data_IF_149182636965
#
_entry.id   IF_149182636965
#
_cell.length_a   1.000
_cell.length_b   1.000
_cell.length_c   1.000
_cell.angle_alpha   90.00
_cell.angle_beta   90.00
_cell.angle_gamma   90.00
#
_symmetry.space_group_name_H-M   'P 1'
#
loop_
_entity.id
_entity.type
_entity.pdbx_description
1 polymer ?
#
# COMPACT_ATOMS: atom_id res chain seq x y z
N UNK A 1 23.03 5.33 0.26
CA UNK A 1 22.30 4.20 -0.33
C UNK A 1 21.48 4.91 -1.66
N UNK A 2 21.03 4.86 -2.80
CA UNK A 2 19.94 4.80 -3.07
C UNK A 2 18.71 3.82 -3.00
N UNK A 3 17.74 3.97 -3.08
CA UNK A 3 16.83 3.15 -2.72
C UNK A 3 15.21 3.66 -3.26
N UNK A 4 14.44 2.77 -4.32
CA UNK A 4 13.04 2.76 -5.10
C UNK A 4 12.32 2.61 -3.90
N UNK A 5 11.46 3.11 -3.12
CA UNK A 5 10.68 2.70 -2.13
C UNK A 5 9.46 3.77 -2.36
N UNK A 6 8.05 3.27 -2.06
CA UNK A 6 6.67 3.55 -1.62
C UNK A 6 6.17 3.82 -0.23
N UNK A 7 7.02 2.55 0.81
CA UNK A 7 6.49 2.80 1.99
C UNK A 7 7.26 4.31 2.75
N UNK A 8 6.21 4.13 3.94
CA UNK A 8 5.75 5.65 4.06
C UNK A 8 7.26 6.09 5.24
N UNK A 9 7.59 4.24 6.25
CA UNK A 9 8.44 4.67 6.97
C UNK A 9 9.65 4.82 6.74
N UNK A 10 10.20 4.18 5.64
CA UNK A 10 11.44 4.45 4.70
C UNK A 10 11.32 5.96 4.35
N UNK A 11 10.13 6.32 3.63
CA UNK A 11 10.75 7.52 3.14
C UNK A 11 10.70 8.52 4.62
N UNK A 12 10.30 8.57 5.52
CA UNK A 12 10.39 9.70 6.96
C UNK A 12 11.77 9.23 6.86
N UNK A 13 12.09 8.58 7.11
CA UNK A 13 13.46 7.50 8.09
C UNK A 13 14.44 8.33 6.89
N UNK A 14 14.45 8.57 5.84
CA UNK A 14 15.76 8.98 4.85
C UNK A 14 16.55 10.40 5.06
N UNK A 15 17.59 10.49 4.40
CA UNK A 15 18.44 11.33 4.61
C UNK A 15 17.97 12.59 3.91
N UNK A 16 17.37 12.16 2.78
CA UNK A 16 16.95 12.97 1.18
C UNK A 16 16.13 11.73 0.37
N UNK A 17 15.28 12.74 -0.08
CA UNK A 17 14.20 11.96 -0.57
C UNK A 17 14.18 12.68 -2.15
N UNK A 18 14.15 11.74 -3.08
CA UNK A 18 13.64 12.59 -4.19
C UNK A 18 12.32 11.73 -5.16
N UNK A 19 11.26 13.25 -4.94
CA UNK A 19 10.53 12.54 -5.46
C UNK A 19 10.19 12.55 -7.32
N UNK A 20 9.59 12.21 -8.03
CA UNK A 20 9.49 11.48 -9.25
C UNK A 20 8.17 11.20 -9.98
N UNK A 21 7.70 12.31 -10.70
CA UNK A 21 6.52 12.80 -10.85
C UNK A 21 6.44 13.99 -12.03
N UNK A 22 5.03 14.54 -12.65
CA UNK A 22 3.72 14.00 -11.63
C UNK A 22 2.83 12.95 -12.22
N UNK A 23 3.23 12.45 -13.65
CA UNK A 23 2.42 11.11 -13.97
C UNK A 23 3.75 9.99 -14.09
N UNK A 24 3.24 8.61 -14.85
CA UNK A 24 3.99 7.81 -15.49
C UNK A 24 4.58 7.85 -16.92
N UNK A 25 5.05 7.25 -17.19
CA UNK A 25 5.54 7.13 -18.47
C UNK A 25 6.02 8.08 -18.82
N UNK A 26 5.06 9.23 -20.43
CA UNK A 26 5.61 10.30 -20.72
C UNK A 26 5.27 11.51 -20.02
N UNK A 27 3.94 10.93 -19.05
CA UNK A 27 3.51 11.94 -18.21
C UNK A 27 4.90 12.26 -16.93
N UNK A 28 5.39 11.53 -16.65
CA UNK A 28 6.55 11.26 -15.79
C UNK A 28 8.32 11.94 -15.85
N UNK A 29 9.10 11.69 -15.25
CA UNK A 29 10.33 11.64 -15.52
C UNK A 29 10.94 12.85 -14.97
N UNK A 30 10.10 13.70 -14.44
CA UNK A 30 10.16 14.87 -13.86
C UNK A 30 10.90 14.51 -12.32
N UNK A 31 11.85 16.25 -11.57
CA UNK A 31 12.43 15.34 -10.34
C UNK A 31 10.87 16.72 -10.16
N UNK A 32 10.16 16.48 -8.75
CA UNK A 32 8.72 17.34 -8.37
C UNK A 32 8.97 18.08 -7.61
N UNK A 33 10.20 17.37 -6.34
CA UNK A 33 10.44 17.83 -5.29
C UNK A 33 11.74 16.57 -4.89
N UNK A 34 12.46 17.65 -4.55
CA UNK A 34 14.02 17.09 -3.55
C UNK A 34 14.16 17.75 -2.33
N UNK A 35 14.77 17.21 -1.38
CA UNK A 35 15.24 17.28 -0.14
C UNK A 35 14.91 16.63 1.12
N UNK A 36 15.24 16.57 2.42
CA UNK A 36 14.52 16.11 3.67
C UNK A 36 12.55 15.65 3.14
N UNK A 37 12.65 14.84 4.18
CA UNK A 37 11.12 14.20 4.12
C UNK A 37 10.34 15.32 4.02
N UNK A 38 10.82 16.40 5.26
CA UNK A 38 10.18 17.32 6.09
C UNK A 38 9.61 18.44 4.92
N UNK A 39 10.54 18.83 4.13
CA UNK A 39 11.08 19.65 2.72
C UNK A 39 9.57 18.65 1.96
N UNK A 40 10.18 17.69 1.60
CA UNK A 40 8.93 17.10 0.61
C UNK A 40 7.50 16.92 1.31
N UNK A 41 7.33 17.09 2.28
CA UNK A 41 6.15 17.11 2.72
C UNK A 41 5.22 18.65 3.13
N UNK A 42 6.23 19.57 3.17
CA UNK A 42 5.73 20.95 2.60
C UNK A 42 5.68 21.75 1.25
N UNK A 43 5.75 20.45 0.68
CA UNK A 43 5.92 20.45 -1.35
C UNK A 43 4.54 20.53 -1.92
N UNK A 44 3.89 21.84 -1.66
CA UNK A 44 2.61 21.40 -2.59
C UNK A 44 2.55 20.66 -4.24
N UNK A 45 4.28 20.33 -4.67
CA UNK A 45 3.54 19.96 -6.06
C UNK A 45 3.89 18.75 -5.98
N UNK A 46 4.05 18.00 -4.58
CA UNK A 46 4.58 16.87 -4.02
C UNK A 46 3.03 15.92 -4.47
N UNK A 47 3.14 14.85 -5.19
CA UNK A 47 2.05 14.28 -4.61
C UNK A 47 2.30 13.10 -3.43
N UNK A 48 3.96 12.88 -3.65
CA UNK A 48 4.25 12.01 -2.31
C UNK A 48 3.68 12.57 -1.05
N UNK A 49 4.60 13.95 -1.18
CA UNK A 49 4.18 15.13 0.54
C UNK A 49 2.62 15.22 0.64
N UNK A 50 2.06 15.50 -0.38
CA UNK A 50 0.33 15.39 -0.11
C UNK A 50 0.03 13.90 0.58
N UNK A 51 0.41 12.75 0.24
CA UNK A 51 -0.04 11.53 0.64
C UNK A 51 0.61 11.68 2.37
N UNK A 52 2.10 11.59 2.81
CA UNK A 52 2.71 12.02 3.80
C UNK A 52 1.95 12.85 5.15
N UNK A 53 1.62 13.45 4.47
CA UNK A 53 0.63 14.90 5.33
C UNK A 53 -1.06 14.27 5.64
N UNK A 54 -1.36 13.52 4.89
CA UNK A 54 -2.80 13.11 5.02
C UNK A 54 -3.57 14.52 4.50
N UNK A 55 -3.25 15.13 3.72
CA UNK A 55 -3.83 16.27 2.78
C UNK A 55 -4.89 15.34 1.24
N UNK A 56 -3.67 13.97 1.24
CA UNK A 56 -4.72 13.00 0.46
C UNK A 56 -4.22 11.40 1.21
N UNK A 57 -5.63 10.87 1.40
CA UNK A 57 -5.60 9.56 1.78
C UNK A 57 -6.42 8.29 0.92
N UNK A 58 -6.14 7.22 1.06
CA UNK A 58 -7.27 6.40 0.44
C UNK A 58 -8.22 5.77 1.60
N UNK A 59 -9.29 6.26 1.00
CA UNK A 59 -10.75 6.32 2.24
C UNK A 59 -11.28 4.98 2.16
N UNK A 60 -11.39 4.79 3.47
CA UNK A 60 -12.29 3.93 3.54
C UNK A 60 -13.53 3.62 3.17
N UNK A 61 -13.94 2.43 3.29
CA UNK A 61 -15.29 2.12 2.48
C UNK A 61 -16.50 2.04 3.43
N UNK A 62 -17.52 2.45 3.30
CA UNK A 62 -18.47 3.16 4.32
C UNK A 62 -19.20 1.88 4.90
N UNK A 63 -19.01 0.97 3.60
CA UNK A 63 -20.42 -0.18 3.63
C UNK A 63 -18.84 -1.76 3.42
N UNK A 64 -19.02 -2.58 3.88
CA UNK A 64 -18.12 -3.69 3.52
C UNK A 64 -19.13 -5.07 2.73
N UNK A 65 -18.92 -5.34 2.02
CA UNK A 65 -19.77 -6.37 1.09
C UNK A 65 -19.40 -7.74 1.91
N UNK A 66 -20.94 -8.34 2.52
CA UNK A 66 -21.44 -8.94 3.28
C UNK A 66 -20.94 -10.80 2.30
N UNK A 67 -20.29 -11.75 3.36
CA UNK A 67 -20.46 -13.09 2.95
C UNK A 67 -21.39 -13.61 2.09
N UNK A 68 -21.75 -14.77 1.55
CA UNK A 68 -23.01 -14.75 1.00
C UNK A 68 -23.11 -16.42 1.23
N UNK A 69 -24.39 -16.60 2.26
CA UNK A 69 -24.47 -18.04 2.92
C UNK A 69 -23.90 -19.30 1.61
N UNK A 70 -23.04 -20.39 1.88
CA UNK A 70 -22.96 -21.16 1.12
C UNK A 70 -21.40 -20.76 0.65
N UNK A 71 -21.50 -19.78 -0.29
CA UNK A 71 -19.95 -19.72 -0.83
C UNK A 71 -18.83 -19.16 -0.06
N UNK A 72 -17.91 -20.38 0.00
CA UNK A 72 -16.53 -20.38 0.18
C UNK A 72 -16.19 -21.62 -0.32
N UNK A 73 -14.43 -21.17 -0.29
CA UNK A 73 -13.92 -22.41 -0.87
C UNK A 73 -13.03 -22.41 0.61
N UNK A 74 -13.00 -23.93 0.71
CA UNK A 74 -12.40 -24.49 1.96
C UNK A 74 -10.52 -25.04 1.82
N UNK A 75 -10.18 -24.79 2.58
CA UNK A 75 -8.66 -25.54 2.21
C UNK A 75 -8.84 -25.83 3.51
N UNK A 76 -8.79 -27.62 3.39
CA UNK A 76 -8.69 -28.88 4.57
C UNK A 76 -7.53 -29.03 5.04
N UNK A 77 -7.33 -29.42 6.46
CA UNK A 77 -5.74 -29.84 6.55
C UNK A 77 -4.42 -29.57 5.93
N UNK A 78 -3.96 -27.88 5.54
CA UNK A 78 -2.93 -27.89 5.13
C UNK A 78 -1.78 -28.09 6.17
N UNK A 79 -1.32 -28.56 5.43
CA UNK A 79 0.17 -29.19 6.25
C UNK A 79 1.65 -29.37 5.50
N UNK A 80 1.98 -28.43 4.32
CA UNK A 80 2.39 -27.83 3.52
C UNK A 80 3.32 -27.16 4.13
N UNK A 81 5.01 -27.05 4.27
CA UNK A 81 6.08 -26.59 5.04
C UNK A 81 5.58 -26.57 6.48
N UNK A 82 5.37 -25.53 7.02
CA UNK A 82 5.39 -25.06 8.29
C UNK A 82 4.59 -25.17 8.68
N UNK A 83 2.88 -24.99 7.99
CA UNK A 83 1.62 -25.22 8.29
C UNK A 83 1.26 -26.70 9.39
N UNK A 84 0.54 -26.27 10.42
CA UNK A 84 0.47 -26.73 11.02
C UNK A 84 -1.40 -27.63 11.22
N UNK A 85 -1.37 -28.33 10.21
CA UNK A 85 -2.66 -28.82 9.85
C UNK A 85 -4.09 -28.14 9.66
N UNK A 86 -3.74 -26.57 9.09
CA UNK A 86 -4.43 -25.40 8.83
C UNK A 86 -6.06 -25.77 8.31
N UNK A 87 -6.78 -25.63 8.54
CA UNK A 87 -8.17 -25.60 7.92
C UNK A 87 -9.15 -23.99 8.26
N UNK A 88 -9.15 -23.68 6.73
CA UNK A 88 -9.57 -22.34 6.73
C UNK A 88 -10.91 -22.35 5.86
N UNK A 89 -11.55 -21.65 5.95
CA UNK A 89 -12.83 -20.99 4.77
C UNK A 89 -12.44 -19.58 4.31
N UNK A 90 -12.23 -19.68 2.93
CA UNK A 90 -12.11 -18.29 2.10
C UNK A 90 -13.65 -17.93 1.73
N UNK A 91 -14.15 -17.15 2.33
CA UNK A 91 -15.49 -16.81 1.56
C UNK A 91 -15.16 -16.19 -0.21
N UNK A 92 -16.35 -16.31 -1.10
CA UNK A 92 -16.07 -15.94 -2.12
C UNK A 92 -17.03 -14.86 -2.56
N UNK A 93 -16.32 -14.35 -3.76
CA UNK A 93 -17.06 -12.38 -4.14
C UNK A 93 -16.70 -11.17 -3.30
N UNK A 94 -15.84 -11.97 -1.79
CA UNK A 94 -15.19 -10.62 -1.28
C UNK A 94 -13.79 -10.26 -1.36
N UNK A 95 -13.45 -8.99 -1.46
CA UNK A 95 -12.27 -9.01 -1.48
C UNK A 95 -11.09 -9.26 -0.35
N UNK A 96 -10.81 -10.33 -0.44
CA UNK A 96 -9.83 -11.62 0.89
C UNK A 96 -8.68 -10.99 0.96
N UNK A 97 -8.11 -10.37 2.02
CA UNK A 97 -6.48 -10.09 2.20
C UNK A 97 -6.35 -11.36 3.24
N UNK A 98 -5.32 -12.80 3.26
CA UNK A 98 -4.19 -13.13 4.29
C UNK A 98 -3.17 -12.35 4.56
N UNK A 99 -3.09 -12.53 5.93
CA UNK A 99 -1.85 -11.67 6.30
C UNK A 99 -1.68 -12.27 7.44
N UNK A 100 -0.73 -12.13 7.52
CA UNK A 100 0.62 -12.67 8.83
C UNK A 100 2.17 -12.66 9.08
#
# INVERSE_FOLDING_TARGET
>A
MIVVEHDEEAILSADHVVDMGPGAGVHGGEVVAQGTPQEIMASPDSLTGQYLTGFKQIPLPKERRQAKKGKRLSVVGARARKLKDVTVDIPLGLFTCITG
#
